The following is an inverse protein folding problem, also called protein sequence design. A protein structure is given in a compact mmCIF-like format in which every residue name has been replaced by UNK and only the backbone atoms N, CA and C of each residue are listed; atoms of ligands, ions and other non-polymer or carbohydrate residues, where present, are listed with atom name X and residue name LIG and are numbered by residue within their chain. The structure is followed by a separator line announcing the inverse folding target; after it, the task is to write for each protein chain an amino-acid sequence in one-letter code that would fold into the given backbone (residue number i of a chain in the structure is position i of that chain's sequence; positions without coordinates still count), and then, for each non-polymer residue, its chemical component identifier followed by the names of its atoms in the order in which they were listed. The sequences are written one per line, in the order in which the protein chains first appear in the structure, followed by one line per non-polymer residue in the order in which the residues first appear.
data_IF_420135757699
#
_entry.id   IF_420135757699
#
_cell.length_a   1.000
_cell.length_b   1.000
_cell.length_c   1.000
_cell.angle_alpha   90.00
_cell.angle_beta   90.00
_cell.angle_gamma   90.00
#
_symmetry.space_group_name_H-M   'P 1'
#
loop_
_entity.id
_entity.type
_entity.pdbx_description
1 polymer ?
#
# COMPACT_ATOMS: atom_id res chain seq x y z
N UNK A 1 -11.71 -1.46 13.38
CA UNK A 1 -11.02 -3.25 13.28
C UNK A 1 -9.04 -2.49 12.78
N UNK A 2 -8.60 -3.91 12.97
CA UNK A 2 -7.09 -3.45 12.84
C UNK A 2 -7.10 -3.52 11.26
N UNK A 3 -6.37 -2.68 10.30
CA UNK A 3 -6.26 -2.75 8.82
C UNK A 3 -5.63 -3.83 8.60
N UNK A 4 -4.78 -4.19 9.44
CA UNK A 4 -3.99 -5.57 9.28
C UNK A 4 -4.17 -6.41 10.24
N UNK A 5 -4.80 -7.69 9.01
CA UNK A 5 -5.45 -9.09 9.25
C UNK A 5 -4.17 -10.08 9.74
N UNK A 6 -3.41 -10.46 10.56
CA UNK A 6 -2.30 -11.59 10.36
C UNK A 6 -2.03 -12.59 9.50
N UNK A 7 -3.14 -12.83 8.53
CA UNK A 7 -2.56 -13.18 6.77
C UNK A 7 -2.05 -11.81 5.43
N UNK A 8 -2.12 -10.80 6.16
CA UNK A 8 -1.07 -9.97 5.52
C UNK A 8 0.52 -8.74 6.13
N UNK A 9 0.52 -9.83 7.63
CA UNK A 9 1.51 -9.62 7.79
C UNK A 9 2.85 -10.04 7.20
N UNK A 10 2.60 -11.02 6.83
CA UNK A 10 4.18 -12.04 6.12
C UNK A 10 4.71 -11.30 4.82
N UNK A 11 3.72 -10.53 3.79
CA UNK A 11 3.51 -10.16 2.96
C UNK A 11 3.98 -8.80 2.90
N UNK A 12 3.70 -7.87 4.04
CA UNK A 12 4.19 -6.52 4.49
C UNK A 12 5.35 -6.26 5.16
N UNK A 13 5.81 -7.61 5.85
CA UNK A 13 7.12 -7.73 6.24
C UNK A 13 8.25 -8.24 4.82
N UNK A 14 8.14 -8.57 3.91
CA UNK A 14 8.46 -8.90 2.90
C UNK A 14 8.68 -7.85 2.09
N UNK A 15 7.87 -7.01 1.47
CA UNK A 15 7.77 -5.87 0.85
C UNK A 15 9.07 -4.62 1.69
N UNK A 16 9.01 -4.80 3.28
CA UNK A 16 9.44 -3.58 3.91
C UNK A 16 10.97 -4.42 4.36
N UNK A 17 11.35 -5.70 4.23
CA UNK A 17 12.42 -6.09 3.81
C UNK A 17 13.47 -5.87 2.14
N UNK A 18 12.65 -6.22 1.52
CA UNK A 18 13.23 -5.86 -0.36
C UNK A 18 13.60 -4.45 -0.32
N UNK A 19 12.94 -3.27 0.11
CA UNK A 19 13.01 -1.63 -0.21
C UNK A 19 13.33 -1.19 0.98
N UNK A 20 14.08 -1.90 2.04
CA UNK A 20 15.15 -1.47 3.10
C UNK A 20 14.16 -0.75 3.80
N UNK A 21 12.36 -0.69 4.43
CA UNK A 21 11.80 0.64 4.81
C UNK A 21 10.52 0.23 4.87
N UNK A 22 9.62 0.69 6.00
CA UNK A 22 8.80 0.63 6.92
C UNK A 22 7.21 0.93 6.18
N UNK A 23 6.68 0.15 6.68
CA UNK A 23 5.27 0.80 6.45
C UNK A 23 4.78 1.49 7.63
N UNK A 24 3.99 2.61 7.37
CA UNK A 24 3.14 3.83 8.09
C UNK A 24 1.73 3.51 7.99
N UNK A 25 1.42 3.27 9.41
CA UNK A 25 -0.13 2.58 9.35
C UNK A 25 -0.88 3.88 10.21
N UNK A 26 -1.58 4.52 9.42
CA UNK A 26 -3.18 5.63 9.58
C UNK A 26 -4.43 5.14 10.41
N UNK A 27 -4.95 5.60 10.72
CA UNK A 27 -6.36 5.09 10.87
C UNK A 27 -7.16 4.41 10.01
N UNK A 28 -7.17 4.87 8.54
CA UNK A 28 -7.60 4.75 7.40
C UNK A 28 -6.71 4.51 6.25
N UNK A 29 -5.44 4.14 6.27
CA UNK A 29 -4.70 3.67 5.15
C UNK A 29 -3.28 3.37 5.83
N UNK A 30 -2.95 2.40 4.57
CA UNK A 30 -0.94 1.95 5.24
C UNK A 30 -0.08 2.57 3.58
N UNK A 31 0.66 3.11 4.52
CA UNK A 31 1.55 3.97 3.33
C UNK A 31 3.02 3.33 3.70
N UNK A 32 3.37 3.24 2.35
CA UNK A 32 4.84 3.21 1.81
C UNK A 32 5.53 4.32 1.00
N UNK A 33 6.51 4.36 1.55
CA UNK A 33 7.58 5.43 1.15
C UNK A 33 9.30 4.82 0.40
N UNK A 34 9.09 4.62 -0.73
CA UNK A 34 10.50 4.61 -1.23
C UNK A 34 11.22 5.32 -2.01
N UNK A 35 12.12 5.80 -1.70
CA UNK A 35 13.02 6.55 -2.44
C UNK A 35 14.13 6.18 -2.57
N UNK A 36 14.96 6.14 -4.14
CA UNK A 36 15.93 6.01 -4.55
C UNK A 36 16.94 7.00 -4.13
N UNK A 37 17.66 7.68 -3.31
CA UNK A 37 18.95 8.49 -3.46
C UNK A 37 19.73 8.55 -4.34
N UNK A 38 19.98 7.84 -5.13
CA UNK A 38 20.83 7.75 -6.17
C UNK A 38 20.66 7.76 -7.88
N UNK A 39 19.19 7.24 -7.89
CA UNK A 39 18.41 7.38 -9.38
C UNK A 39 17.08 8.98 -8.63
N UNK A 40 17.20 9.34 -7.64
CA UNK A 40 16.14 10.19 -6.79
C UNK A 40 14.85 10.26 -7.99
N UNK A 41 14.36 8.99 -7.39
CA UNK A 41 13.16 8.17 -8.19
C UNK A 41 12.49 7.98 -6.57
N UNK A 42 11.21 8.75 -6.44
CA UNK A 42 10.36 8.52 -4.98
C UNK A 42 8.52 7.83 -6.05
N UNK A 43 8.89 6.85 -5.09
CA UNK A 43 7.40 5.75 -5.24
C UNK A 43 7.05 6.18 -3.90
N UNK A 44 5.46 6.36 -3.51
CA UNK A 44 4.76 6.92 -2.70
C UNK A 44 3.56 6.34 -3.11
N UNK A 45 3.77 4.69 -1.99
CA UNK A 45 2.39 4.40 -2.34
C UNK A 45 1.24 4.23 -0.64
N UNK A 46 -0.36 4.71 -1.42
CA UNK A 46 -1.55 4.71 -0.48
C UNK A 46 -2.35 3.25 -0.73
N UNK A 47 -2.40 2.56 0.47
CA UNK A 47 -3.54 1.15 0.23
C UNK A 47 -4.57 1.65 1.11
N UNK A 48 -6.08 2.02 1.03
CA UNK A 48 -6.79 2.74 1.55
C UNK A 48 -7.97 1.10 1.54
N UNK A 49 -8.32 0.29 2.93
CA UNK A 49 -9.39 -0.80 2.37
C UNK A 49 -10.90 -0.25 2.14
N UNK A 50 -11.55 -0.55 1.56
CA UNK A 50 -12.71 -0.09 0.58
C UNK A 50 -13.42 -1.04 0.90
N UNK A 51 -14.43 -0.20 2.12
CA UNK A 51 -15.63 -0.24 2.86
C UNK A 51 -16.74 -1.18 2.07
N UNK A 52 -16.20 -1.67 0.89
CA UNK A 52 -17.49 -2.51 0.31
C UNK A 52 -18.15 -3.82 1.16
N UNK A 53 -19.13 -3.78 1.12
CA UNK A 53 -20.26 -4.33 1.89
C UNK A 53 -20.25 -5.98 1.31
N UNK A 54 -19.21 -6.77 1.87
CA UNK A 54 -18.87 -8.22 1.65
C UNK A 54 -18.13 -8.83 2.09
N UNK A 55 -17.93 -10.22 2.25
CA UNK A 55 -16.52 -10.83 2.78
C UNK A 55 -14.90 -10.89 1.97
N UNK A 56 -14.92 -9.51 1.38
CA UNK A 56 -13.80 -9.58 0.07
C UNK A 56 -12.94 -8.22 0.42
N UNK A 57 -11.69 -8.65 1.27
CA UNK A 57 -10.56 -7.79 1.39
C UNK A 57 -10.47 -7.24 0.03
N UNK A 58 -11.39 -6.07 0.22
CA UNK A 58 -10.78 -4.87 -1.21
C UNK A 58 -9.78 -3.78 -0.81
N UNK A 59 -8.34 -3.10 -1.50
CA UNK A 59 -7.85 -1.88 -1.01
C UNK A 59 -8.22 -1.68 -2.49
N UNK A 60 -8.06 0.19 -2.33
CA UNK A 60 -8.10 1.18 -3.40
C UNK A 60 -6.27 1.43 -3.25
N UNK A 61 -5.71 1.01 -4.13
CA UNK A 61 -3.79 0.93 -3.90
C UNK A 61 -3.74 2.27 -4.76
N UNK A 62 -3.41 3.12 -4.14
CA UNK A 62 -2.93 4.71 -5.17
C UNK A 62 -0.61 4.49 -4.91
N UNK A 63 -0.85 4.57 -6.27
CA UNK A 63 0.14 4.70 -6.67
C UNK A 63 0.76 6.47 -7.20
N UNK A 64 1.73 6.92 -6.84
CA UNK A 64 2.48 8.20 -6.79
C UNK A 64 4.29 8.39 -6.85
N UNK A 65 4.24 8.37 -8.44
CA UNK A 65 6.05 8.77 -8.75
C UNK A 65 6.12 10.02 -9.09
N UNK A 66 7.46 10.94 -9.18
CA UNK A 66 7.84 12.25 -9.87
C UNK A 66 6.61 12.43 -10.73
N UNK A 67 6.63 11.76 -12.12
CA UNK A 67 5.49 12.10 -12.96
C UNK A 67 4.77 11.28 -13.60
N UNK A 68 3.88 10.18 -12.48
CA UNK A 68 3.00 9.72 -13.04
C UNK A 68 2.22 9.29 -11.51
N UNK A 69 0.21 9.19 -11.71
CA UNK A 69 -0.26 9.07 -10.69
C UNK A 69 -1.44 7.76 -11.64
N UNK A 70 -1.32 6.28 -10.21
CA UNK A 70 -1.57 5.26 -10.92
C UNK A 70 -2.79 5.06 -9.79
N UNK A 71 -3.87 4.62 -9.86
CA UNK A 71 -4.59 3.94 -9.14
C UNK A 71 -4.91 2.88 -9.72
N UNK A 72 -4.89 1.96 -8.77
CA UNK A 72 -5.43 0.24 -9.02
C UNK A 72 -6.54 0.29 -7.97
N UNK A 73 -7.39 -0.65 -8.35
CA UNK A 73 -8.92 -1.38 -7.61
C UNK A 73 -9.12 -2.48 -7.95
N UNK A 74 -9.84 -2.84 -7.18
CA UNK A 74 -9.68 -4.88 -7.54
C UNK A 74 -11.45 -4.89 -8.02
N UNK A 75 -11.69 -4.24 -9.54
CA UNK A 75 -12.82 -4.19 -10.06
C UNK A 75 -13.47 -6.15 -9.96
N UNK A 76 -13.93 -6.41 -9.20
CA UNK A 76 -14.24 -7.94 -9.29
C UNK A 76 -15.53 -6.94 -10.05
N UNK A 77 -15.69 -8.46 -11.31
CA UNK A 77 -17.35 -8.19 -12.09
C UNK A 77 -18.45 -9.74 -11.96
#
# INVERSE_FOLDING_TARGET
MSIINDKNKDIISGIEKLFDTSFRITDNSIILDIRNEVTHYKIHLEMFPDDVKGDEENYLVSVYTNNCHLQLQNCKR
#
